data_IF_838140632108
#
_entry.id   IF_838140632108
#
_cell.length_a   1.000
_cell.length_b   1.000
_cell.length_c   1.000
_cell.angle_alpha   90.00
_cell.angle_beta   90.00
_cell.angle_gamma   90.00
#
_symmetry.space_group_name_H-M   'P 1'
#
loop_
_entity.id
_entity.type
_entity.pdbx_description
1 polymer ?
#
# COMPACT_ATOMS: atom_id res chain seq x y z
N UNK A 1 -29.20 21.87 16.93
CA UNK A 1 -27.69 21.42 16.42
C UNK A 1 -27.59 20.33 15.20
N UNK A 2 -26.56 21.27 13.89
CA UNK A 2 -26.88 20.61 13.11
C UNK A 2 -26.14 19.21 13.05
N UNK A 3 -27.03 18.02 12.56
CA UNK A 3 -26.12 16.72 12.00
C UNK A 3 -25.05 16.88 11.48
N UNK A 4 -24.64 18.33 10.36
CA UNK A 4 -23.44 18.08 9.29
C UNK A 4 -22.87 18.93 10.49
N UNK A 5 -22.85 19.53 11.55
CA UNK A 5 -21.60 20.46 12.60
C UNK A 5 -21.22 19.11 13.43
N UNK A 6 -22.41 18.43 13.95
CA UNK A 6 -21.85 17.73 14.74
C UNK A 6 -20.87 16.39 14.30
N UNK A 7 -21.21 15.74 13.13
CA UNK A 7 -20.51 15.03 12.05
C UNK A 7 -19.13 15.16 11.72
N UNK A 8 -18.70 16.81 11.40
CA UNK A 8 -17.93 17.42 11.30
C UNK A 8 -16.54 17.39 12.61
N UNK A 9 -17.35 18.30 13.94
CA UNK A 9 -16.68 17.91 15.08
C UNK A 9 -16.03 16.18 15.74
N UNK A 10 -16.98 15.41 15.41
CA UNK A 10 -16.74 13.75 15.57
C UNK A 10 -15.36 13.26 15.07
N UNK A 11 -16.14 14.05 13.78
CA UNK A 11 -14.84 13.22 12.58
C UNK A 11 -13.55 13.98 12.48
N UNK A 12 -13.54 15.28 12.14
CA UNK A 12 -12.63 15.84 11.89
C UNK A 12 -11.63 16.68 13.68
N UNK A 13 -12.38 16.91 14.06
CA UNK A 13 -12.23 17.46 15.41
C UNK A 13 -12.09 16.29 16.38
N UNK A 14 -11.98 15.38 16.09
CA UNK A 14 -11.71 14.36 16.68
C UNK A 14 -12.40 13.72 18.16
N UNK A 15 -13.55 14.63 18.44
CA UNK A 15 -14.35 14.28 19.66
C UNK A 15 -15.04 12.93 20.25
N UNK A 16 -14.79 12.35 21.18
CA UNK A 16 -15.51 11.22 21.59
C UNK A 16 -17.00 11.36 21.69
N UNK A 17 -17.71 10.70 21.73
CA UNK A 17 -18.82 10.06 22.38
C UNK A 17 -18.99 11.22 23.46
N UNK A 18 -18.23 10.94 24.76
CA UNK A 18 -18.40 11.74 25.50
C UNK A 18 -18.22 13.09 25.38
N UNK A 19 -17.36 13.33 24.88
CA UNK A 19 -16.81 15.02 25.15
C UNK A 19 -18.44 15.65 23.98
N UNK A 20 -18.63 14.88 23.19
CA UNK A 20 -20.02 15.52 22.91
C UNK A 20 -20.78 15.54 23.50
N UNK A 21 -21.36 14.34 24.16
CA UNK A 21 -22.44 14.44 25.80
C UNK A 21 -22.48 15.45 26.20
N UNK A 22 -20.91 15.94 27.18
CA UNK A 22 -21.08 16.92 27.81
C UNK A 22 -21.23 18.13 26.86
N UNK A 23 -20.18 18.25 26.10
CA UNK A 23 -20.69 19.66 24.89
C UNK A 23 -22.11 19.95 24.60
N UNK A 24 -22.56 18.87 24.40
CA UNK A 24 -24.28 19.48 24.21
C UNK A 24 -25.32 18.94 25.30
N UNK A 25 -24.61 18.88 26.37
CA UNK A 25 -25.44 18.43 27.81
C UNK A 25 -26.88 17.38 26.99
N UNK A 26 -26.35 16.19 26.51
CA UNK A 26 -27.01 15.14 26.59
C UNK A 26 -26.66 13.73 26.09
N UNK A 27 -27.17 12.57 26.18
CA UNK A 27 -26.47 11.35 26.75
C UNK A 27 -25.69 10.80 25.25
N UNK A 28 -25.04 10.19 25.77
CA UNK A 28 -24.15 9.45 24.51
C UNK A 28 -25.26 8.85 23.90
N UNK A 29 -25.66 8.17 24.00
CA UNK A 29 -27.01 7.79 23.14
C UNK A 29 -27.84 8.25 22.09
N UNK A 30 -28.27 9.45 22.48
CA UNK A 30 -28.37 10.39 21.69
C UNK A 30 -27.61 10.95 20.60
N UNK A 31 -25.70 11.26 20.91
CA UNK A 31 -25.21 11.84 20.42
C UNK A 31 -24.74 10.41 18.83
N UNK A 32 -24.60 9.37 19.52
CA UNK A 32 -25.11 8.34 18.34
C UNK A 32 -26.17 8.45 17.50
N UNK A 33 -27.15 8.36 17.92
CA UNK A 33 -28.74 8.41 17.41
C UNK A 33 -28.50 9.33 16.24
N UNK A 34 -27.77 10.74 16.50
CA UNK A 34 -27.86 11.85 15.79
C UNK A 34 -26.65 11.26 14.81
N UNK A 35 -25.95 11.30 14.74
CA UNK A 35 -24.60 10.90 14.24
C UNK A 35 -25.14 9.26 13.14
N UNK A 36 -26.02 8.71 13.52
CA UNK A 36 -26.36 7.50 12.70
C UNK A 36 -27.10 8.17 12.07
N UNK A 37 -27.94 9.58 11.52
CA UNK A 37 -28.69 9.84 11.04
C UNK A 37 -28.05 10.92 9.52
N UNK A 38 -26.78 11.01 9.91
CA UNK A 38 -25.82 11.22 8.83
C UNK A 38 -25.73 10.51 7.82
N UNK A 39 -26.05 11.48 6.54
CA UNK A 39 -25.62 10.87 5.20
C UNK A 39 -24.65 11.34 4.70
N UNK A 40 -24.05 10.45 4.43
CA UNK A 40 -22.24 10.57 3.14
C UNK A 40 -22.88 10.86 1.93
N UNK A 41 -22.94 12.32 1.90
CA UNK A 41 -22.98 12.95 0.11
C UNK A 41 -22.28 11.52 -0.69
N UNK A 42 -22.81 11.61 -2.01
CA UNK A 42 -22.03 10.47 -2.82
C UNK A 42 -21.39 12.18 -3.59
N UNK A 43 -19.88 12.22 -4.03
CA UNK A 43 -19.21 12.75 -4.83
C UNK A 43 -19.12 12.09 -5.92
N UNK A 44 -19.39 12.56 -7.63
CA UNK A 44 -19.35 12.31 -8.64
C UNK A 44 -17.88 12.51 -9.07
N UNK A 45 -17.08 11.76 -9.53
CA UNK A 45 -15.72 12.03 -10.03
C UNK A 45 -15.76 11.85 -11.71
N UNK A 46 -15.58 13.05 -12.22
CA UNK A 46 -15.31 13.19 -13.73
C UNK A 46 -14.11 11.43 -14.19
N UNK A 47 -14.45 11.30 -15.09
CA UNK A 47 -13.67 10.26 -15.70
C UNK A 47 -12.42 11.18 -16.39
N UNK A 48 -11.14 10.81 -15.96
CA UNK A 48 -10.01 11.66 -16.98
C UNK A 48 -8.61 10.28 -16.83
N UNK A 49 -7.86 11.22 -17.46
CA UNK A 49 -6.19 10.43 -17.41
C UNK A 49 -5.68 10.56 -16.20
N UNK A 50 -5.12 9.15 -15.40
CA UNK A 50 -4.85 8.99 -14.08
C UNK A 50 -3.88 7.65 -14.30
N UNK A 51 -3.02 7.88 -12.75
CA UNK A 51 -2.25 6.81 -12.75
C UNK A 51 -2.92 5.81 -11.33
N UNK A 52 -3.17 5.03 -11.38
CA UNK A 52 -3.70 4.42 -10.25
C UNK A 52 -2.92 3.66 -9.00
N UNK A 53 -2.42 4.49 -7.71
CA UNK A 53 -1.77 3.91 -7.20
C UNK A 53 -3.18 3.03 -6.48
N UNK A 54 -2.90 1.66 -5.62
CA UNK A 54 -3.63 0.40 -5.26
C UNK A 54 -3.05 0.16 -4.50
N UNK A 55 -3.93 -0.34 -3.45
CA UNK A 55 -3.19 -1.02 -1.79
C UNK A 55 -4.23 -1.21 -1.06
N UNK A 56 -3.95 -2.41 0.04
CA UNK A 56 -5.17 -2.55 1.09
C UNK A 56 -4.62 -2.72 2.04
N UNK A 57 -5.74 -1.97 3.17
CA UNK A 57 -4.78 -1.76 4.71
C UNK A 57 -6.24 -2.56 5.50
N UNK A 58 -5.75 -3.39 6.80
CA UNK A 58 -6.67 -3.82 7.52
C UNK A 58 -6.84 -3.49 8.89
N UNK A 59 -7.82 -3.86 9.43
CA UNK A 59 -8.52 -3.73 11.03
C UNK A 59 -8.43 -4.83 11.38
N UNK A 60 -7.95 -6.04 12.39
CA UNK A 60 -8.37 -7.11 12.40
C UNK A 60 -8.03 -8.15 10.99
N UNK A 61 -8.28 -9.72 11.27
CA UNK A 61 -8.50 -10.49 10.87
C UNK A 61 -9.28 -10.28 8.96
N UNK A 62 -10.51 -10.13 9.72
CA UNK A 62 -11.85 -10.14 8.33
C UNK A 62 -12.30 -8.84 7.89
N UNK A 63 -11.75 -7.53 8.38
CA UNK A 63 -12.04 -5.83 7.83
C UNK A 63 -10.99 -5.22 7.09
N UNK A 64 -10.78 -5.68 5.84
CA UNK A 64 -9.84 -4.65 5.34
C UNK A 64 -10.45 -3.66 4.26
N UNK A 65 -9.94 -2.65 3.73
CA UNK A 65 -10.56 -1.77 2.78
C UNK A 65 -9.03 -1.56 1.91
N UNK A 66 -9.35 -1.88 0.27
CA UNK A 66 -8.78 -1.91 -0.56
C UNK A 66 -9.22 -0.51 -1.06
N UNK A 67 -8.21 -0.02 -1.62
CA UNK A 67 -8.21 1.57 -2.09
C UNK A 67 -7.66 1.69 -3.57
N UNK A 68 -8.42 2.08 -4.26
CA UNK A 68 -7.89 3.14 -5.69
C UNK A 68 -7.29 4.29 -5.56
N UNK A 69 -6.58 5.23 -5.78
CA UNK A 69 -6.05 6.51 -5.61
C UNK A 69 -5.20 7.24 -6.78
N UNK A 70 -5.76 8.23 -7.30
CA UNK A 70 -5.38 8.57 -8.77
C UNK A 70 -4.15 9.50 -8.04
N UNK A 71 -2.70 9.45 -8.76
CA UNK A 71 -1.40 9.83 -8.16
C UNK A 71 -1.34 11.22 -8.96
N UNK A 72 -2.31 11.52 -9.66
CA UNK A 72 -2.01 12.90 -10.22
C UNK A 72 -3.10 13.54 -9.40
N UNK A 73 -4.08 13.96 -8.78
CA UNK A 73 -5.12 14.50 -8.53
C UNK A 73 -5.18 14.15 -7.21
N UNK A 74 -4.67 13.33 -6.91
CA UNK A 74 -4.71 12.73 -5.02
C UNK A 74 -6.04 12.32 -4.66
N UNK A 75 -7.12 12.05 -5.74
CA UNK A 75 -8.76 11.70 -5.16
C UNK A 75 -8.27 10.46 -4.85
N UNK A 76 -9.51 10.14 -4.20
CA UNK A 76 -10.11 8.34 -3.78
C UNK A 76 -11.00 7.88 -5.39
N UNK A 77 -10.35 7.14 -5.89
CA UNK A 77 -10.87 7.06 -7.24
C UNK A 77 -12.72 5.61 -6.88
N UNK A 78 -12.01 4.84 -5.72
CA UNK A 78 -12.62 3.52 -6.02
C UNK A 78 -12.22 2.83 -4.86
N UNK A 79 -13.18 2.12 -3.80
CA UNK A 79 -12.78 1.78 -2.20
C UNK A 79 -13.13 0.00 -2.60
N UNK A 80 -12.92 -0.87 -1.85
CA UNK A 80 -13.71 -1.93 -1.70
C UNK A 80 -13.37 -2.56 -0.08
N UNK A 81 -14.51 -2.72 0.88
CA UNK A 81 -14.57 -3.39 1.68
C UNK A 81 -14.40 -5.12 1.56
N UNK A 82 -12.94 -5.93 2.24
CA UNK A 82 -12.70 -7.04 1.66
C UNK A 82 -12.43 -7.70 3.09
N UNK A 83 -12.91 -8.87 2.62
CA UNK A 83 -12.59 -10.06 4.44
C UNK A 83 -10.44 -10.31 3.65
N UNK A 84 -10.32 -10.95 2.52
CA UNK A 84 -9.15 -11.29 2.07
C UNK A 84 -8.83 -10.27 0.85
N UNK A 85 -7.35 -9.68 0.73
CA UNK A 85 -6.75 -9.72 -0.45
C UNK A 85 -6.63 -10.14 -1.20
N UNK A 86 -7.14 -10.15 -3.03
CA UNK A 86 -6.93 -10.70 -4.16
C UNK A 86 -6.32 -10.24 -5.49
N UNK A 87 -5.86 -10.77 -5.98
CA UNK A 87 -5.42 -10.15 -7.56
C UNK A 87 -6.91 -10.43 -8.00
N UNK A 88 -7.87 -10.62 -7.80
CA UNK A 88 -9.05 -10.56 -9.06
C UNK A 88 -9.36 -9.19 -8.32
N UNK A 89 -9.77 -8.99 -7.52
CA UNK A 89 -9.95 -7.78 -6.55
C UNK A 89 -9.53 -6.66 -7.04
N UNK A 90 -8.30 -6.38 -7.50
CA UNK A 90 -7.38 -5.88 -7.80
C UNK A 90 -7.69 -4.99 -9.41
N UNK A 91 -7.72 -6.44 -10.25
CA UNK A 91 -8.00 -6.87 -11.84
C UNK A 91 -9.59 -5.84 -11.59
N UNK A 92 -10.65 -6.23 -11.12
CA UNK A 92 -11.88 -5.82 -11.06
C UNK A 92 -11.96 -4.45 -10.76
N UNK A 93 -11.11 -3.92 -9.75
CA UNK A 93 -11.30 -2.84 -9.88
C UNK A 93 -10.57 -1.84 -10.58
N UNK A 94 -9.78 -1.79 -11.53
CA UNK A 94 -9.28 -1.40 -12.62
C UNK A 94 -9.82 -1.13 -13.72
N UNK A 95 -10.52 -2.73 -13.63
CA UNK A 95 -11.57 -2.67 -15.35
C UNK A 95 -13.27 -1.90 -14.51
N UNK A 96 -13.01 -1.90 -13.81
CA UNK A 96 -14.45 -0.76 -13.23
C UNK A 96 -14.07 0.88 -12.98
N UNK A 97 -12.76 1.03 -13.08
CA UNK A 97 -12.73 2.46 -13.67
C UNK A 97 -12.74 2.62 -15.03
N UNK A 98 -12.35 1.49 -15.69
CA UNK A 98 -11.89 1.81 -17.08
C UNK A 98 -13.54 1.51 -17.93
N UNK A 99 -14.08 0.72 -17.19
CA UNK A 99 -15.66 1.11 -17.53
C UNK A 99 -16.45 2.12 -16.90
N UNK A 100 -16.07 3.01 -16.37
CA UNK A 100 -16.51 4.38 -15.72
C UNK A 100 -15.89 5.19 -16.71
N UNK A 101 -15.18 5.01 -17.59
CA UNK A 101 -14.46 6.15 -18.54
C UNK A 101 -13.05 6.78 -18.40
N UNK A 102 -12.17 6.07 -17.32
CA UNK A 102 -10.97 6.70 -16.63
C UNK A 102 -10.19 5.99 -17.80
N UNK A 103 -9.31 6.69 -18.65
CA UNK A 103 -7.78 6.88 -18.88
C UNK A 103 -6.75 6.58 -18.07
N UNK A 104 -6.64 4.98 -17.50
CA UNK A 104 -5.71 4.47 -16.39
C UNK A 104 -4.38 4.11 -17.32
N UNK A 105 -3.43 5.12 -17.21
CA UNK A 105 -1.94 5.04 -17.89
C UNK A 105 -1.10 4.64 -17.25
N UNK A 106 -1.19 4.06 -15.89
CA UNK A 106 -0.35 3.89 -15.28
C UNK A 106 -1.07 3.39 -13.62
N UNK A 107 -0.27 1.72 -13.00
CA UNK A 107 -0.65 1.71 -11.96
C UNK A 107 0.80 1.43 -10.81
N UNK A 108 0.69 1.65 -9.96
CA UNK A 108 1.75 1.47 -8.72
C UNK A 108 0.91 0.26 -7.76
N UNK A 109 1.65 -0.82 -7.36
CA UNK A 109 1.23 -1.31 -6.12
C UNK A 109 1.95 -2.18 -5.39
N UNK A 110 1.54 -2.75 -4.24
CA UNK A 110 2.39 -3.76 -3.67
C UNK A 110 2.70 -5.12 -4.55
N UNK A 111 3.94 -5.88 -4.34
CA UNK A 111 4.50 -6.77 -5.14
C UNK A 111 3.99 -7.89 -4.65
N UNK A 112 2.75 -7.92 -4.92
CA UNK A 112 1.97 -9.48 -4.53
C UNK A 112 1.98 -10.21 -5.49
N UNK A 113 2.33 -11.28 -5.20
CA UNK A 113 2.63 -12.66 -6.31
C UNK A 113 1.47 -12.49 -7.22
N UNK A 114 1.96 -12.68 -8.62
CA UNK A 114 1.36 -12.54 -9.67
C UNK A 114 0.27 -11.24 -9.99
N UNK A 115 0.28 -10.46 -9.38
CA UNK A 115 -0.70 -9.29 -10.03
C UNK A 115 0.28 -8.14 -10.58
N UNK A 116 1.45 -7.87 -10.79
CA UNK A 116 2.09 -6.91 -11.49
C UNK A 116 2.26 -7.66 -12.89
N UNK A 117 2.21 -8.89 -13.05
CA UNK A 117 2.42 -9.67 -14.20
C UNK A 117 0.65 -9.78 -15.07
N UNK A 118 -0.25 -9.16 -13.87
CA UNK A 118 -1.78 -9.22 -14.57
C UNK A 118 -2.41 -7.88 -15.35
N UNK A 119 -1.55 -7.12 -15.67
CA UNK A 119 -2.31 -5.59 -16.60
C UNK A 119 -0.67 -5.93 -17.70
N UNK A 120 -1.27 -6.82 -18.76
CA UNK A 120 -0.24 -6.59 -19.50
C UNK A 120 -0.04 -5.27 -20.43
N UNK A 121 -1.26 -4.59 -20.84
CA UNK A 121 -0.91 -3.45 -21.59
C UNK A 121 -1.17 -1.71 -20.69
N UNK A 122 -0.73 -2.04 -19.31
CA UNK A 122 -0.56 -0.80 -18.53
C UNK A 122 0.71 -1.18 -17.97
N UNK A 123 1.35 -0.10 -17.81
CA UNK A 123 2.89 0.14 -17.13
C UNK A 123 2.68 -0.04 -15.64
N UNK A 124 3.17 -1.17 -15.36
CA UNK A 124 3.03 -1.54 -13.51
C UNK A 124 4.34 -1.12 -13.06
N UNK A 125 4.20 -0.28 -12.35
CA UNK A 125 5.53 -0.16 -11.11
C UNK A 125 5.13 -0.41 -9.75
N UNK A 126 5.67 -1.62 -9.71
CA UNK A 126 5.90 -2.19 -8.32
C UNK A 126 6.60 -1.02 -7.40
N UNK A 127 5.78 -1.28 -6.28
CA UNK A 127 6.44 0.15 -5.42
C UNK A 127 8.07 -0.51 -4.51
N UNK A 128 8.75 0.23 -4.99
CA UNK A 128 10.38 0.24 -4.30
C UNK A 128 9.99 0.35 -2.81
N UNK A 129 9.73 1.13 -1.62
CA UNK A 129 9.51 0.84 -0.33
C UNK A 129 9.26 -0.83 -0.19
N UNK A 130 8.00 -1.35 -0.55
CA UNK A 130 7.65 -2.45 -0.38
C UNK A 130 8.57 -3.39 -0.87
N UNK A 131 9.76 -3.16 -2.07
CA UNK A 131 10.78 -4.58 -2.67
C UNK A 131 11.72 -3.83 -0.83
N UNK A 132 11.79 -2.84 -0.69
CA UNK A 132 12.97 -2.53 0.28
C UNK A 132 12.64 -3.43 1.47
N UNK A 133 11.26 -3.15 1.86
CA UNK A 133 11.08 -3.76 2.80
C UNK A 133 10.72 -5.79 2.72
N UNK A 134 10.66 -6.02 1.60
CA UNK A 134 10.66 -7.79 1.06
C UNK A 134 12.38 -8.09 1.61
N UNK A 135 13.00 -7.22 1.14
CA UNK A 135 14.48 -7.68 0.86
C UNK A 135 14.79 -7.54 2.51
N UNK A 136 14.08 -6.02 3.35
CA UNK A 136 14.80 -6.21 5.01
C UNK A 136 14.36 -7.95 5.88
N UNK A 137 12.83 -8.61 4.99
CA UNK A 137 12.66 -9.46 6.00
C UNK A 137 13.31 -10.53 5.34
N UNK A 138 14.08 -10.77 4.60
CA UNK A 138 14.99 -11.65 3.99
C UNK A 138 16.27 -11.51 5.09
N UNK A 139 16.97 -10.54 4.97
CA UNK A 139 18.32 -10.44 5.42
C UNK A 139 18.26 -9.92 6.72
N UNK A 140 17.22 -9.50 7.27
CA UNK A 140 16.75 -9.13 8.69
C UNK A 140 17.45 -7.52 8.47
N UNK A 141 16.51 -6.98 9.74
CA UNK A 141 16.77 -5.50 9.92
C UNK A 141 18.37 -5.02 10.05
N UNK A 142 18.87 -5.98 11.09
CA UNK A 142 20.36 -5.85 11.56
C UNK A 142 21.15 -7.03 10.78
N UNK A 143 21.48 -7.03 10.06
CA UNK A 143 22.77 -8.24 9.19
C UNK A 143 23.68 -8.36 10.13
N UNK A 144 24.25 -9.49 10.51
CA UNK A 144 25.40 -9.45 10.67
C UNK A 144 26.52 -10.00 9.65
N UNK A 145 26.25 -10.58 8.67
CA UNK A 145 27.38 -11.21 7.22
C UNK A 145 26.94 -10.01 6.39
N UNK A 146 28.73 -9.98 6.38
CA UNK A 146 28.97 -8.81 5.58
C UNK A 146 28.48 -9.08 4.20
N UNK A 147 27.76 -10.01 3.48
CA UNK A 147 27.16 -10.24 1.86
C UNK A 147 25.81 -9.50 2.28
N UNK A 148 25.25 -10.08 3.58
CA UNK A 148 23.79 -9.06 3.66
C UNK A 148 23.64 -7.71 4.07
N UNK A 149 24.83 -7.41 4.45
CA UNK A 149 25.22 -5.88 5.37
C UNK A 149 25.67 -4.96 3.71
N UNK A 150 26.20 -5.52 2.57
CA UNK A 150 26.42 -4.77 1.73
C UNK A 150 25.33 -4.66 0.72
N UNK A 151 24.43 -5.73 0.64
CA UNK A 151 23.22 -5.59 -0.08
C UNK A 151 22.17 -5.01 0.61
N UNK A 152 22.11 -4.84 1.83
CA UNK A 152 21.50 -3.83 2.70
C UNK A 152 21.86 -2.93 2.19
N UNK A 153 22.91 -2.01 1.84
CA UNK A 153 23.27 -0.92 1.34
C UNK A 153 23.01 -0.22 0.41
N UNK A 154 23.48 -1.42 -0.57
CA UNK A 154 22.56 -1.27 -1.82
C UNK A 154 21.45 -0.68 -2.51
N UNK A 155 20.52 -2.14 -1.33
CA UNK A 155 19.18 -1.71 -1.68
C UNK A 155 18.60 -0.38 -1.07
N UNK A 156 19.39 0.35 -0.33
CA UNK A 156 18.58 1.35 0.85
C UNK A 156 18.52 2.54 -0.48
N UNK A 157 19.32 2.30 -2.07
CA UNK A 157 19.69 3.39 -2.40
C UNK A 157 18.71 3.21 -3.54
N UNK A 158 17.85 2.33 -3.57
CA UNK A 158 16.86 2.01 -4.99
C UNK A 158 15.81 3.19 -4.73
N UNK A 159 15.54 3.84 -4.09
CA UNK A 159 14.24 5.11 -4.18
C UNK A 159 15.51 6.19 -4.96
N UNK A 160 16.40 6.69 -4.52
CA UNK A 160 17.43 7.40 -4.95
C UNK A 160 18.63 7.21 -5.87
N UNK A 161 18.52 6.67 -6.82
CA UNK A 161 18.85 6.06 -7.99
C UNK A 161 18.56 5.50 -9.52
N UNK A 162 19.28 6.01 -10.32
CA UNK A 162 18.91 5.69 -11.48
C UNK A 162 18.96 3.93 -11.99
N UNK A 163 18.51 3.68 -12.99
CA UNK A 163 17.91 2.17 -13.04
C UNK A 163 19.13 2.14 -13.23
N UNK A 164 20.28 2.14 -14.24
CA UNK A 164 21.55 1.28 -14.78
C UNK A 164 22.82 1.18 -13.45
N UNK A 165 22.67 2.51 -12.81
CA UNK A 165 23.14 2.66 -11.97
C UNK A 165 22.99 1.50 -10.16
N UNK A 166 21.67 1.39 -10.03
CA UNK A 166 21.50 -0.24 -9.43
C UNK A 166 21.52 -0.88 -10.02
N UNK A 167 21.67 -1.48 -11.10
CA UNK A 167 21.28 -2.63 -12.03
C UNK A 167 22.72 -2.80 -11.84
N UNK A 168 23.57 -2.12 -12.55
CA UNK A 168 25.19 -2.23 -12.46
C UNK A 168 25.58 -2.96 -10.54
N UNK A 169 25.29 -2.00 -9.59
CA UNK A 169 25.36 -2.13 -8.65
C UNK A 169 25.25 -3.79 -7.69
N UNK A 170 24.06 -3.95 -8.50
CA UNK A 170 23.70 -5.45 -8.15
C UNK A 170 24.29 -6.65 -8.15
N UNK A 171 24.60 -6.12 -9.92
CA UNK A 171 25.81 -7.21 -10.63
C UNK A 171 26.58 -7.45 -10.00
N UNK A 172 27.48 -5.88 -9.41
CA UNK A 172 28.66 -6.16 -8.90
C UNK A 172 28.56 -6.48 -7.68
N UNK A 173 27.67 -6.33 -6.73
CA UNK A 173 27.50 -6.82 -5.29
C UNK A 173 27.58 -8.67 -5.88
N UNK A 174 26.62 -8.96 -6.48
CA UNK A 174 26.22 -10.79 -6.99
C UNK A 174 27.81 -11.30 -7.44
N UNK A 175 29.06 -10.52 -8.30
CA UNK A 175 29.86 -11.19 -8.02
C UNK A 175 30.63 -11.02 -7.31
N UNK A 176 30.54 -10.23 -6.60
CA UNK A 176 31.28 -10.69 -4.87
C UNK A 176 31.03 -11.44 -4.29
N UNK A 177 29.76 -11.65 -4.64
CA UNK A 177 29.25 -13.03 -3.14
C UNK A 177 28.67 -14.21 -3.68
N UNK A 178 29.26 -14.39 -4.96
CA UNK A 178 28.22 -15.36 -6.14
C UNK A 178 28.76 -16.69 -4.87
N UNK A 179 30.52 -16.71 -5.13
CA UNK A 179 30.95 -18.07 -4.42
C UNK A 179 30.63 -18.51 -2.95
N UNK A 180 30.23 -17.31 -2.58
CA UNK A 180 29.45 -17.73 -0.90
C UNK A 180 27.86 -17.86 -1.13
N UNK A 181 27.51 -17.61 -2.10
CA UNK A 181 26.32 -17.53 -2.09
C UNK A 181 25.98 -19.23 -2.97
N UNK A 182 26.82 -19.90 -3.12
CA UNK A 182 26.84 -20.90 -4.14
C UNK A 182 27.25 -22.24 -2.60
N UNK A 183 27.58 -21.64 -2.04
CA UNK A 183 27.93 -22.37 -0.85
C UNK A 183 26.90 -23.52 -0.69
N UNK A 184 26.96 -24.64 -0.36
CA UNK A 184 25.66 -25.63 0.04
C UNK A 184 26.53 -26.42 0.74
N UNK A 185 25.64 -26.98 1.79
CA UNK A 185 25.34 -27.95 3.23
C UNK A 185 24.57 -29.26 3.02
N UNK A 186 24.98 -30.26 3.28
CA UNK A 186 24.45 -31.38 3.19
C UNK A 186 23.79 -31.56 4.51
N UNK A 187 22.75 -31.93 4.24
CA UNK A 187 21.87 -32.63 5.51
C UNK A 187 22.43 -34.13 5.80
N UNK A 188 22.85 -34.21 6.97
CA UNK A 188 23.22 -35.69 7.46
C UNK A 188 22.10 -37.00 7.53
N UNK A 189 21.33 -36.23 7.73
CA UNK A 189 20.21 -37.84 8.04
C UNK A 189 19.74 -37.38 6.76
N UNK A 190 19.63 -37.17 6.08
CA UNK A 190 18.63 -36.85 4.20
C UNK A 190 19.70 -37.33 3.19
N UNK A 191 20.79 -36.90 3.41
CA UNK A 191 22.04 -36.70 2.18
C UNK A 191 21.65 -35.88 1.13
N UNK A 192 21.08 -35.20 1.56
CA UNK A 192 20.29 -33.59 0.65
C UNK A 192 21.23 -32.54 0.75
N UNK A 193 21.72 -32.11 -0.30
CA UNK A 193 22.47 -30.68 -0.59
C UNK A 193 21.41 -29.73 -0.49
N UNK A 194 21.45 -28.58 0.41
CA UNK A 194 20.93 -27.50 -0.12
C UNK A 194 21.88 -25.84 -0.08
N UNK A 195 21.49 -25.08 -0.48
CA UNK A 195 22.27 -23.92 -0.52
C UNK A 195 22.37 -23.27 0.96
N UNK A 196 23.38 -22.99 1.66
CA UNK A 196 23.63 -22.36 3.07
C UNK A 196 23.13 -21.04 2.84
N UNK A 197 22.45 -20.39 2.16
CA UNK A 197 22.12 -19.18 2.36
C UNK A 197 21.02 -18.84 1.50
N UNK A 198 20.17 -19.94 1.71
CA UNK A 198 18.78 -19.45 0.81
C UNK A 198 18.54 -18.57 1.20
N UNK A 199 18.08 -17.65 2.10
CA UNK A 199 17.29 -16.74 2.28
C UNK A 199 18.09 -15.51 1.78
N UNK A 200 19.53 -15.43 1.86
CA UNK A 200 20.04 -14.26 1.01
C UNK A 200 19.71 -14.40 -0.58
N UNK A 201 20.33 -15.20 -0.97
CA UNK A 201 19.66 -15.93 -2.60
C UNK A 201 18.29 -15.40 -3.28
N UNK A 202 17.26 -15.36 -2.23
CA UNK A 202 15.89 -15.42 -2.16
C UNK A 202 15.89 -13.52 -2.62
N UNK A 203 16.64 -13.46 -1.23
CA UNK A 203 16.71 -11.68 -1.78
C UNK A 203 17.03 -10.93 -2.98
N UNK A 204 18.32 -11.80 -3.09
CA UNK A 204 18.84 -11.40 -4.59
C UNK A 204 17.96 -11.94 -5.91
N UNK A 205 17.38 -12.75 -6.07
CA UNK A 205 16.31 -13.31 -6.85
C UNK A 205 15.24 -12.80 -7.13
N UNK A 206 14.61 -12.19 -6.04
CA UNK A 206 13.66 -11.21 -5.72
C UNK A 206 13.77 -9.87 -6.64
N UNK A 207 14.72 -9.21 -6.31
CA UNK A 207 15.43 -7.73 -6.98
C UNK A 207 15.78 -7.87 -8.47
N UNK A 208 16.63 -9.14 -9.06
CA UNK A 208 16.57 -9.43 -10.49
C UNK A 208 15.23 -9.59 -10.91
N UNK A 209 14.54 -10.46 -10.22
CA UNK A 209 12.76 -11.19 -11.07
C UNK A 209 11.79 -9.76 -10.95
N UNK A 210 12.24 -8.56 -9.83
CA UNK A 210 11.76 -7.62 -10.11
C UNK A 210 12.33 -6.11 -10.99
N UNK A 211 13.41 -6.70 -11.55
CA UNK A 211 13.99 -5.24 -11.89
C UNK A 211 13.06 -4.26 -12.99
N UNK A 212 12.49 -5.00 -13.90
CA UNK A 212 11.75 -4.15 -14.79
C UNK A 212 10.12 -3.56 -14.17
N UNK A 213 9.65 -3.77 -13.15
CA UNK A 213 8.63 -3.37 -12.75
C UNK A 213 9.50 -2.48 -11.78
N UNK A 214 10.82 -2.65 -11.15
CA UNK A 214 11.05 -1.32 -9.70
C UNK A 214 11.40 -0.46 -10.85
N UNK A 215 11.57 -0.61 -11.93
CA UNK A 215 11.92 0.63 -12.80
C UNK A 215 11.10 1.42 -13.90
N UNK A 216 9.69 0.81 -14.28
CA UNK A 216 8.64 1.46 -14.76
C UNK A 216 8.21 3.10 -15.00
N UNK A 217 9.04 3.54 -13.70
CA UNK A 217 9.00 4.89 -13.70
C UNK A 217 10.08 5.43 -14.46
N UNK A 218 11.21 4.65 -14.36
CA UNK A 218 12.05 5.58 -15.24
C UNK A 218 11.96 5.11 -16.67
N UNK A 219 11.67 3.88 -16.86
CA UNK A 219 11.49 3.63 -18.61
C UNK A 219 10.36 4.59 -18.69
N UNK A 220 9.66 5.24 -18.17
CA UNK A 220 8.56 6.22 -18.53
C UNK A 220 8.31 6.99 -18.37
N UNK A 221 9.43 7.75 -17.75
CA UNK A 221 9.94 9.47 -17.45
C UNK A 221 8.82 10.28 -17.60
N UNK A 222 8.10 10.46 -18.66
CA UNK A 222 7.39 11.44 -19.48
C UNK A 222 5.81 11.03 -18.55
N UNK A 223 5.42 10.03 -18.12
CA UNK A 223 4.47 9.76 -17.36
C UNK A 223 4.03 9.99 -16.19
N UNK A 224 5.63 10.76 -15.06
CA UNK A 224 5.14 10.96 -14.31
C UNK A 224 5.12 9.77 -13.11
N UNK A 225 5.47 8.73 -13.17
CA UNK A 225 4.80 7.64 -12.28
C UNK A 225 5.71 7.78 -11.23
N UNK A 226 4.66 7.81 -9.82
CA UNK A 226 5.52 7.52 -8.86
C UNK A 226 6.05 6.09 -8.20
N UNK A 227 7.27 6.22 -8.16
CA UNK A 227 8.32 4.91 -7.44
C UNK A 227 8.09 4.14 -5.97
N UNK A 228 6.86 5.22 -5.34
CA UNK A 228 6.06 4.26 -4.39
C UNK A 228 4.83 4.73 -4.25
N UNK A 229 4.28 3.94 -3.19
CA UNK A 229 2.81 3.76 -3.34
C UNK A 229 2.28 4.79 -1.77
N UNK A 230 3.78 5.87 -1.16
CA UNK A 230 3.69 6.57 0.05
C UNK A 230 2.47 7.24 -0.04
N UNK A 231 1.48 8.09 -0.99
CA UNK A 231 0.87 8.67 -0.73
C UNK A 231 -0.58 7.72 0.08
N UNK A 232 -0.80 6.97 -0.66
CA UNK A 232 -1.76 5.38 0.51
C UNK A 232 -1.69 5.11 1.43
N UNK A 233 -0.49 4.78 2.16
CA UNK A 233 0.28 4.67 2.96
C UNK A 233 -0.35 5.71 4.14
N UNK A 234 0.37 6.97 3.59
CA UNK A 234 -0.12 8.15 4.28
C UNK A 234 -1.30 8.08 4.38
N UNK A 235 -2.44 7.84 3.70
CA UNK A 235 -3.79 8.37 3.42
C UNK A 235 -4.69 7.03 4.98
N UNK A 236 -3.58 5.65 4.78
CA UNK A 236 -4.32 4.55 5.84
C UNK A 236 -3.92 5.03 7.06
N UNK A 237 -2.88 5.74 7.29
CA UNK A 237 -2.24 5.81 8.33
C UNK A 237 -3.01 7.01 9.39
N UNK A 238 -3.18 7.80 8.28
CA UNK A 238 -4.05 9.20 8.88
C UNK A 238 -5.81 8.49 9.43
N UNK A 239 -6.34 7.72 8.30
CA UNK A 239 -7.38 7.31 8.54
C UNK A 239 -7.97 6.22 10.11
N UNK A 240 -6.59 5.59 9.97
CA UNK A 240 -6.39 4.75 11.45
C UNK A 240 -6.34 5.57 12.62
N UNK A 241 -5.02 6.88 12.52
CA UNK A 241 -5.68 7.26 13.49
C UNK A 241 -6.75 7.92 14.04
N UNK A 242 -7.46 8.59 13.12
CA UNK A 242 -8.56 8.79 13.32
C UNK A 242 -9.81 8.36 14.03
N UNK A 243 -9.71 6.81 13.34
CA UNK A 243 -10.74 5.73 13.75
C UNK A 243 -9.99 5.19 15.27
N UNK A 244 -8.77 5.20 16.10
CA UNK A 244 -8.35 5.36 16.79
C UNK A 244 -8.85 6.06 18.28
N UNK A 245 -9.28 7.01 17.93
CA UNK A 245 -9.91 8.07 18.95
C UNK A 245 -11.68 7.37 18.91
N UNK A 246 -11.83 6.70 18.19
CA UNK A 246 -13.20 6.50 17.94
C UNK A 246 -13.04 4.42 18.52
N UNK A 247 -12.85 3.94 18.94
CA UNK A 247 -12.43 2.51 19.58
C UNK A 247 -13.66 2.42 19.85
N UNK A 248 -13.94 1.00 19.60
CA UNK A 248 -15.35 0.00 20.21
C UNK A 248 -16.14 0.46 18.87
N UNK A 249 -16.47 1.11 17.78
CA UNK A 249 -17.34 1.33 17.10
C UNK A 249 -17.84 0.02 16.32
N UNK A 250 -19.13 -0.51 16.12
CA UNK A 250 -19.75 -1.09 15.42
C UNK A 250 -18.83 -1.50 14.11
N UNK A 251 -19.18 -2.51 13.14
CA UNK A 251 -18.62 -2.40 12.19
C UNK A 251 -19.56 -1.61 10.70
N UNK A 252 -20.33 -1.26 11.08
CA UNK A 252 -21.50 -0.02 9.92
C UNK A 252 -21.25 1.26 10.45
N UNK A 253 -21.13 1.53 11.56
CA UNK A 253 -20.35 3.05 11.97
C UNK A 253 -18.88 3.22 12.01
N UNK A 254 -18.06 2.11 11.63
CA UNK A 254 -16.90 2.43 10.88
C UNK A 254 -17.08 2.48 9.87
N UNK A 255 -17.79 1.47 9.03
CA UNK A 255 -17.84 1.92 7.55
C UNK A 255 -18.14 3.29 6.97
N UNK A 256 -19.69 3.45 7.93
CA UNK A 256 -19.69 5.14 7.63
C UNK A 256 -18.66 6.19 7.86
N UNK A 257 -18.01 6.09 8.69
CA UNK A 257 -16.96 6.35 9.00
C UNK A 257 -15.93 6.87 7.99
N UNK A 258 -15.80 5.69 7.65
CA UNK A 258 -14.22 5.63 6.44
C UNK A 258 -14.79 5.81 5.28
N UNK A 259 -16.63 5.89 4.74
CA UNK A 259 -16.95 6.36 3.73
C UNK A 259 -16.63 8.05 3.18
N UNK A 260 -17.22 8.17 4.40
CA UNK A 260 -17.04 10.00 4.70
C UNK A 260 -15.30 10.50 4.77
N UNK A 261 -14.78 9.73 5.33
CA UNK A 261 -13.28 10.19 5.42
C UNK A 261 -12.78 10.32 3.57
N UNK A 262 -13.08 8.65 3.06
CA UNK A 262 -12.94 8.37 1.95
C UNK A 262 -13.33 9.47 0.97
N UNK A 263 -14.45 10.08 0.94
CA UNK A 263 -14.94 11.33 -0.14
C UNK A 263 -14.59 12.46 0.61
N UNK A 264 -14.12 12.74 0.86
CA UNK A 264 -13.54 14.36 1.73
C UNK A 264 -12.39 14.14 0.78
N UNK A 265 -12.19 15.39 0.03
CA UNK A 265 -11.61 15.49 -1.10
C UNK A 265 -9.77 16.42 -0.13
N UNK A 266 -8.81 15.78 -0.32
CA UNK A 266 -7.61 16.19 0.59
C UNK A 266 -7.68 17.81 0.32
N UNK A 267 -7.80 18.30 0.67
CA UNK A 267 -6.99 20.17 0.67
C UNK A 267 -5.68 20.27 0.74
#
# INVERSE_FOLDING_TARGET
MSIDFLWDEYARGKQTYIQLAVKYGCSKRTIQRKLDLYQVKQAEIIPKKVIVLMDTTYWGRNFGLMLFKDAYSKENLLWYYVKSETNALYIKGINELKSKGFEVVAIVCDGRKGLVGAFKDIPVQLCQFHQVATIRRYITKNPKMHASIDLKLHVAMLKNTDKESFEGGLKMWFIKWENFLNERTINIETGKSYFTHKRLRSAYRSLNTNMTWLFTWYDNYKLNIPNTTNMIDGHFSDLKNKLRNHNGLTKERKIKFINEFLRTKIN
#
